data_IF_888118808588
#
_entry.id   IF_888118808588
#
_cell.length_a   1.000
_cell.length_b   1.000
_cell.length_c   1.000
_cell.angle_alpha   90.00
_cell.angle_beta   90.00
_cell.angle_gamma   90.00
#
_symmetry.space_group_name_H-M   'P 1'
#
loop_
_entity.id
_entity.type
_entity.pdbx_description
1 polymer ?
#
# COMPACT_ATOMS: atom_id res chain seq x y z
N UNK A 1 -23.11 1.57 -7.45
CA UNK A 1 -22.49 1.70 -9.01
C UNK A 1 -21.33 1.13 -8.70
N UNK A 2 -20.76 0.46 -9.62
CA UNK A 2 -19.41 -0.77 -9.64
C UNK A 2 -18.21 -0.15 -8.40
N UNK A 3 -18.17 1.76 -8.46
CA UNK A 3 -16.95 1.91 -7.74
C UNK A 3 -17.14 1.68 -6.29
N UNK A 4 -18.71 2.16 -6.49
CA UNK A 4 -19.01 2.01 -4.65
C UNK A 4 -19.10 0.54 -4.05
N UNK A 5 -18.84 -0.73 -4.68
CA UNK A 5 -18.76 -1.53 -4.58
C UNK A 5 -17.05 -1.88 -4.00
N UNK A 6 -16.32 -1.40 -4.49
CA UNK A 6 -14.82 -1.74 -4.63
C UNK A 6 -14.69 -1.00 -3.46
N UNK A 7 -14.99 0.11 -3.09
CA UNK A 7 -14.79 1.08 -1.55
C UNK A 7 -15.11 0.28 -0.51
N UNK A 8 -16.39 -0.27 -0.80
CA UNK A 8 -16.98 -1.53 0.36
C UNK A 8 -16.30 -2.50 0.33
N UNK A 9 -15.51 -2.88 -0.35
CA UNK A 9 -14.43 -4.10 -0.06
C UNK A 9 -13.28 -3.20 0.38
N UNK A 10 -12.74 -2.25 -0.07
CA UNK A 10 -11.48 -2.10 0.56
C UNK A 10 -12.22 -1.83 2.22
N UNK A 11 -12.76 -0.80 2.42
CA UNK A 11 -13.31 -0.49 3.85
C UNK A 11 -13.32 -1.94 4.48
N UNK A 12 -14.53 -3.16 4.34
CA UNK A 12 -14.32 -4.37 4.97
C UNK A 12 -12.88 -5.06 5.00
N UNK A 13 -12.23 -4.63 4.07
CA UNK A 13 -10.60 -5.38 3.89
C UNK A 13 -10.09 -4.35 5.77
N UNK A 14 -10.00 -3.40 5.09
CA UNK A 14 -9.56 -2.67 6.64
C UNK A 14 -10.11 -2.95 8.17
N UNK A 15 -11.42 -3.38 8.19
CA UNK A 15 -12.33 -3.39 8.88
C UNK A 15 -11.64 -5.20 9.78
N UNK A 16 -10.77 -5.79 9.08
CA UNK A 16 -10.47 -6.50 9.05
C UNK A 16 -11.54 -8.28 8.71
N UNK A 17 -12.58 -7.85 7.87
CA UNK A 17 -13.81 -8.80 7.80
C UNK A 17 -12.76 -10.09 6.88
N UNK A 18 -11.90 -9.80 6.04
CA UNK A 18 -10.82 -10.95 5.52
C UNK A 18 -9.84 -11.52 5.75
N UNK A 19 -9.74 -11.30 7.34
CA UNK A 19 -8.04 -12.04 7.84
C UNK A 19 -6.75 -10.90 7.28
N UNK A 20 -5.73 -11.71 6.98
CA UNK A 20 -4.50 -11.34 6.69
C UNK A 20 -4.66 -11.72 4.95
N UNK A 21 -5.35 -10.45 4.39
CA UNK A 21 -5.54 -10.55 3.06
C UNK A 21 -5.40 -9.10 2.25
N UNK A 22 -5.42 -9.35 0.92
CA UNK A 22 -5.09 -8.00 0.46
C UNK A 22 -5.88 -7.98 -1.15
N UNK A 23 -5.55 -6.93 -1.85
CA UNK A 23 -6.14 -6.87 -2.66
C UNK A 23 -5.96 -5.98 -4.04
N UNK A 24 -6.03 -6.33 -4.97
CA UNK A 24 -4.90 -5.62 -6.34
C UNK A 24 -6.49 -5.31 -7.03
N UNK A 25 -6.63 -4.64 -8.12
CA UNK A 25 -7.42 -4.02 -8.51
C UNK A 25 -6.65 -4.13 -10.35
N UNK A 26 -7.43 -4.90 -10.84
CA UNK A 26 -6.93 -5.48 -12.40
C UNK A 26 -7.59 -5.32 -13.38
N UNK A 27 -7.28 -4.77 -15.11
CA UNK A 27 -8.24 -4.81 -15.94
C UNK A 27 -9.35 -3.89 -15.69
N UNK A 28 -8.82 -2.42 -15.17
CA UNK A 28 -9.49 -1.52 -15.41
C UNK A 28 -9.73 -0.68 -15.79
N UNK A 29 -10.51 0.17 -16.88
CA UNK A 29 -10.45 1.29 -17.97
C UNK A 29 -10.15 2.12 -17.53
N UNK A 30 -9.85 3.24 -18.22
CA UNK A 30 -9.31 5.05 -17.86
C UNK A 30 -10.65 5.24 -16.99
N UNK A 31 -12.02 5.27 -17.11
CA UNK A 31 -13.05 5.97 -16.84
C UNK A 31 -13.63 5.36 -15.46
N UNK A 32 -13.37 3.76 -15.23
CA UNK A 32 -13.33 2.93 -14.29
C UNK A 32 -12.55 3.24 -13.39
N UNK A 33 -10.90 3.33 -13.60
CA UNK A 33 -9.48 3.86 -12.71
C UNK A 33 -10.08 5.28 -12.06
N UNK A 34 -10.83 6.55 -12.72
CA UNK A 34 -11.20 7.70 -12.09
C UNK A 34 -12.11 7.88 -11.02
N UNK A 35 -13.66 6.91 -11.45
CA UNK A 35 -14.50 6.50 -11.10
C UNK A 35 -13.99 5.95 -9.76
N UNK A 36 -13.07 5.10 -9.62
CA UNK A 36 -12.93 3.81 -8.13
C UNK A 36 -11.60 5.18 -7.72
N UNK A 37 -10.96 5.89 -8.06
CA UNK A 37 -9.94 7.15 -7.59
C UNK A 37 -10.60 7.73 -6.91
N UNK A 38 -11.92 8.16 -7.32
CA UNK A 38 -12.74 9.62 -6.26
C UNK A 38 -13.69 8.46 -5.87
N UNK A 39 -14.03 8.00 -5.98
CA UNK A 39 -15.21 6.55 -4.82
C UNK A 39 -13.99 6.55 -3.37
N UNK A 40 -12.79 6.34 -3.81
CA UNK A 40 -12.26 5.65 -3.23
C UNK A 40 -11.45 7.26 -1.75
N UNK A 41 -10.99 8.36 -2.82
CA UNK A 41 -11.17 9.56 -2.00
C UNK A 41 -12.19 10.08 -1.08
N UNK A 42 -12.95 10.27 -2.07
CA UNK A 42 -14.56 10.53 -0.82
C UNK A 42 -14.45 10.09 0.64
N UNK A 43 -13.59 8.40 0.81
CA UNK A 43 -13.85 7.98 1.77
C UNK A 43 -12.64 7.99 2.75
N UNK A 44 -11.68 8.74 1.97
CA UNK A 44 -10.19 8.47 2.89
C UNK A 44 -9.43 7.11 2.51
N UNK A 45 -10.47 6.44 1.35
CA UNK A 45 -9.13 5.11 1.22
C UNK A 45 -8.63 4.79 0.12
N UNK A 46 -8.00 3.80 0.09
CA UNK A 46 -6.99 3.90 -0.84
C UNK A 46 -6.77 2.05 -1.20
N UNK A 47 -6.49 2.14 -2.57
CA UNK A 47 -6.40 0.80 -3.00
C UNK A 47 -4.99 0.69 -3.89
N UNK A 48 -4.37 -0.33 -3.81
CA UNK A 48 -3.11 -0.82 -5.69
C UNK A 48 -4.24 -1.32 -6.31
N UNK A 49 -4.07 -0.33 -7.80
CA UNK A 49 -4.30 -1.19 -9.16
C UNK A 49 -3.29 -1.74 -9.98
N UNK A 50 -3.52 -2.48 -10.55
CA UNK A 50 -2.00 -2.81 -11.18
C UNK A 50 -2.92 -2.37 -13.38
N UNK A 51 -2.36 -1.59 -13.67
CA UNK A 51 -2.31 -1.61 -15.04
C UNK A 51 -2.28 -2.63 -16.23
N UNK A 52 -2.35 -2.42 -17.30
CA UNK A 52 -1.92 -3.16 -18.39
C UNK A 52 -0.55 -3.93 -18.86
N UNK A 53 -0.07 -2.62 -18.20
CA UNK A 53 1.96 -2.74 -18.49
C UNK A 53 2.43 -3.51 -17.48
N UNK A 54 1.65 -4.32 -16.29
CA UNK A 54 2.06 -4.71 -15.03
C UNK A 54 2.57 -3.22 -14.10
N UNK A 55 1.89 -2.36 -14.58
CA UNK A 55 2.63 -1.22 -13.68
C UNK A 55 1.55 -0.98 -12.46
N UNK A 56 2.50 -1.14 -10.81
CA UNK A 56 1.06 -1.15 -10.03
C UNK A 56 0.81 0.62 -9.31
N UNK A 57 -0.04 1.18 -9.21
CA UNK A 57 -0.20 2.46 -9.26
C UNK A 57 -1.00 2.57 -7.78
N UNK A 58 -1.29 3.81 -7.42
CA UNK A 58 -1.83 4.11 -6.19
C UNK A 58 -3.17 4.47 -6.25
N UNK A 59 -4.36 3.99 -5.87
CA UNK A 59 -5.71 4.53 -5.95
C UNK A 59 -6.20 5.09 -4.72
N UNK A 60 -7.09 6.62 -4.73
CA UNK A 60 -7.88 6.93 -3.66
C UNK A 60 -6.93 7.98 -2.99
N UNK A 61 -6.80 8.21 -1.72
CA UNK A 61 -6.47 9.27 -1.11
C UNK A 61 -5.54 8.31 0.35
N UNK A 62 -4.12 9.39 0.20
CA UNK A 62 -2.79 8.76 1.03
C UNK A 62 -1.79 9.72 1.42
N UNK A 63 -1.33 10.30 2.45
CA UNK A 63 -0.86 11.27 2.78
C UNK A 63 0.44 11.42 1.90
N UNK A 64 0.93 12.64 1.91
CA UNK A 64 2.27 12.21 0.65
C UNK A 64 3.68 11.75 1.06
N UNK A 65 3.42 11.55 2.67
CA UNK A 65 4.65 11.07 3.40
C UNK A 65 4.47 9.92 3.21
N UNK A 66 3.79 8.93 3.16
CA UNK A 66 3.28 7.54 3.04
C UNK A 66 3.47 7.20 1.67
N UNK A 67 2.75 7.82 0.37
CA UNK A 67 2.95 8.06 -1.11
C UNK A 67 4.41 7.60 -1.23
N UNK A 68 5.04 8.67 -0.94
CA UNK A 68 6.57 8.49 -1.22
C UNK A 68 7.32 7.02 -0.73
N UNK A 69 6.77 6.89 0.24
CA UNK A 69 7.28 5.71 0.96
C UNK A 69 6.70 4.22 0.18
N UNK A 70 5.32 4.03 -0.21
CA UNK A 70 4.60 3.27 -1.04
C UNK A 70 5.27 3.25 -2.33
N UNK A 71 5.85 4.29 -2.54
CA UNK A 71 6.49 4.77 -3.98
C UNK A 71 7.74 4.08 -4.64
N UNK A 72 8.49 4.03 -3.33
CA UNK A 72 10.00 3.82 -3.09
C UNK A 72 9.60 2.06 -2.72
N UNK A 73 9.06 1.46 -2.05
CA UNK A 73 8.61 -0.23 -1.93
C UNK A 73 8.13 -0.58 -3.72
N UNK A 74 7.18 0.18 -4.45
CA UNK A 74 6.95 0.20 -5.66
C UNK A 74 8.35 -0.67 -6.41
N UNK A 75 9.04 1.05 -6.44
CA UNK A 75 10.69 0.71 -6.79
C UNK A 75 11.17 -0.18 -6.80
N UNK A 76 11.35 -0.40 -5.61
CA UNK A 76 12.65 -1.43 -4.86
C UNK A 76 12.13 -3.15 -4.87
N UNK A 77 11.00 -3.32 -4.81
CA UNK A 77 10.14 -4.59 -4.36
C UNK A 77 9.85 -4.45 -2.69
N UNK A 78 10.53 -4.30 -2.00
CA UNK A 78 10.71 -4.22 -0.96
C UNK A 78 11.55 -3.35 0.25
N UNK A 79 11.30 -2.87 1.30
CA UNK A 79 12.42 -2.44 2.13
C UNK A 79 12.00 -2.38 3.83
N UNK A 80 12.72 -2.37 4.20
CA UNK A 80 13.42 -2.71 6.12
C UNK A 80 13.20 -1.05 6.58
N UNK A 81 12.67 -0.95 7.63
CA UNK A 81 12.87 0.30 8.45
C UNK A 81 14.15 0.95 8.58
N UNK A 82 15.37 -0.12 8.53
CA UNK A 82 16.59 0.80 8.42
C UNK A 82 16.64 1.00 7.28
N UNK A 83 16.31 0.91 5.61
CA UNK A 83 16.80 0.73 4.55
C UNK A 83 16.28 2.89 3.89
N UNK A 84 14.63 2.27 4.83
CA UNK A 84 14.14 3.73 4.68
C UNK A 84 14.82 4.72 5.60
N UNK A 85 14.88 4.73 6.84
CA UNK A 85 15.96 5.49 7.41
C UNK A 85 16.99 6.59 6.76
N UNK A 86 17.67 5.39 5.80
CA UNK A 86 18.97 5.83 5.43
C UNK A 86 18.44 6.77 4.28
N UNK A 87 17.30 5.70 2.92
CA UNK A 87 17.17 6.35 2.02
C UNK A 87 16.46 7.74 1.80
N UNK A 88 15.72 8.03 3.14
CA UNK A 88 15.13 9.31 3.27
C UNK A 88 15.65 9.85 4.31
N UNK A 89 16.82 9.48 4.89
CA UNK A 89 17.45 10.29 6.05
C UNK A 89 16.15 10.55 7.17
N UNK A 90 15.33 9.95 7.69
CA UNK A 90 14.54 9.72 8.60
C UNK A 90 15.03 9.43 9.95
N UNK A 91 14.66 9.40 11.20
CA UNK A 91 14.37 8.55 12.12
C UNK A 91 14.03 7.07 11.70
N UNK A 92 14.42 5.88 12.55
CA UNK A 92 14.06 4.34 12.83
C UNK A 92 13.00 4.12 12.80
N UNK A 93 12.44 4.74 14.07
CA UNK A 93 11.21 4.92 14.44
C UNK A 93 9.80 5.73 13.79
N UNK A 94 10.21 6.50 12.75
CA UNK A 94 9.75 7.31 11.86
C UNK A 94 9.15 6.48 10.84
N UNK A 95 10.49 5.96 10.35
CA UNK A 95 10.59 5.11 9.41
C UNK A 95 9.63 3.78 9.54
N UNK A 96 9.90 2.83 10.33
CA UNK A 96 9.10 1.62 10.60
C UNK A 96 7.54 2.27 11.00
N UNK A 97 7.10 3.30 11.19
CA UNK A 97 5.82 4.08 12.16
C UNK A 97 5.56 4.11 10.31
N UNK A 98 5.90 4.39 9.18
CA UNK A 98 5.08 4.82 8.07
C UNK A 98 4.91 3.51 7.44
N UNK A 99 5.81 2.47 7.05
CA UNK A 99 6.04 1.22 6.64
C UNK A 99 4.65 0.22 7.64
N UNK A 100 4.45 0.63 8.57
CA UNK A 100 3.85 -0.13 9.12
C UNK A 100 2.19 0.28 8.84
N UNK A 101 2.31 1.64 8.74
CA UNK A 101 0.70 2.46 8.19
C UNK A 101 0.72 1.93 6.82
N UNK A 102 1.18 1.63 6.18
CA UNK A 102 1.11 1.17 4.54
C UNK A 102 0.69 -0.24 4.27
N UNK A 103 1.50 -0.89 5.80
CA UNK A 103 1.19 -2.30 5.73
C UNK A 103 -0.63 -2.59 6.73
N UNK A 104 -1.44 -1.31 7.61
CA UNK A 104 -2.72 -1.43 8.17
C UNK A 104 -3.24 -0.96 7.38
N UNK A 105 -2.90 -0.31 6.33
CA UNK A 105 -3.95 -0.14 5.15
C UNK A 105 -3.97 -0.86 3.53
N UNK A 106 -3.27 -2.28 4.00
CA UNK A 106 -3.26 -3.35 2.90
C UNK A 106 -2.61 -2.88 2.11
N UNK A 107 -1.60 -1.87 2.16
CA UNK A 107 -1.07 -1.39 0.56
C UNK A 107 0.49 -2.18 0.16
N UNK A 108 1.19 -2.87 1.33
CA UNK A 108 2.21 -3.64 1.66
C UNK A 108 2.01 -5.07 1.69
N UNK A 109 2.21 -5.97 1.85
CA UNK A 109 2.58 -6.85 2.92
C UNK A 109 4.26 -6.73 3.80
N UNK A 110 3.44 -7.89 4.84
CA UNK A 110 5.04 -7.18 5.91
C UNK A 110 5.20 -8.97 6.08
N UNK A 111 6.07 -9.08 5.84
CA UNK A 111 6.70 -10.31 6.38
C UNK A 111 8.59 -10.44 7.80
N UNK A 112 8.55 -11.52 8.19
CA UNK A 112 9.60 -11.53 9.11
C UNK A 112 10.60 -12.42 8.30
N UNK A 113 11.86 -11.84 8.23
CA UNK A 113 12.97 -11.97 8.17
C UNK A 113 13.94 -12.02 9.41
N UNK A 114 15.13 -13.33 8.72
CA UNK A 114 16.22 -13.45 9.38
C UNK A 114 17.40 -12.89 8.64
N UNK A 115 17.50 -11.28 8.89
CA UNK A 115 18.82 -10.91 8.29
C UNK A 115 20.07 -10.81 9.26
N UNK A 116 21.45 -11.01 9.01
CA UNK A 116 22.35 -10.94 9.95
C UNK A 116 22.13 -11.20 11.40
N UNK A 117 21.48 -12.16 12.10
CA UNK A 117 21.77 -12.90 12.69
C UNK A 117 20.28 -12.25 13.76
N UNK A 118 19.76 -11.19 13.39
CA UNK A 118 18.63 -11.10 14.33
C UNK A 118 17.25 -10.74 13.10
N UNK A 119 15.92 -10.93 13.74
CA UNK A 119 14.86 -10.80 13.06
C UNK A 119 14.50 -9.40 12.80
N UNK A 120 14.18 -9.18 11.20
CA UNK A 120 14.05 -8.10 10.66
C UNK A 120 12.33 -8.05 9.88
N UNK A 121 11.41 -6.70 10.30
CA UNK A 121 10.47 -6.66 9.20
C UNK A 121 11.32 -6.25 8.11
N UNK A 122 10.07 -6.43 6.82
CA UNK A 122 10.29 -6.51 5.35
C UNK A 122 9.56 -6.44 4.81
N UNK A 123 9.10 -4.97 4.16
CA UNK A 123 7.80 -4.45 3.40
C UNK A 123 7.50 -4.67 2.10
N UNK A 124 7.16 -5.40 1.76
CA UNK A 124 7.24 -5.59 0.04
C UNK A 124 6.35 -5.15 -0.64
N UNK A 125 6.05 -4.93 -1.88
CA UNK A 125 4.68 -5.25 -2.72
C UNK A 125 4.14 -6.00 -2.91
N UNK A 126 2.37 -5.95 -2.17
CA UNK A 126 1.75 -7.23 -3.11
C UNK A 126 1.34 -7.36 -4.15
#
# INVERSE_FOLDING_TARGET
>A
CADEIVAKLISRLLGGEYGDKYFILTGLNENQEENIEVALERKGLAAIAEKNNGKKVLLGSLHNYLKETLDLILKNGSLTAKELSQSMNLEANTSGTRLLNLHKKRLVKRVEEIREGGRVWVYERI
#
